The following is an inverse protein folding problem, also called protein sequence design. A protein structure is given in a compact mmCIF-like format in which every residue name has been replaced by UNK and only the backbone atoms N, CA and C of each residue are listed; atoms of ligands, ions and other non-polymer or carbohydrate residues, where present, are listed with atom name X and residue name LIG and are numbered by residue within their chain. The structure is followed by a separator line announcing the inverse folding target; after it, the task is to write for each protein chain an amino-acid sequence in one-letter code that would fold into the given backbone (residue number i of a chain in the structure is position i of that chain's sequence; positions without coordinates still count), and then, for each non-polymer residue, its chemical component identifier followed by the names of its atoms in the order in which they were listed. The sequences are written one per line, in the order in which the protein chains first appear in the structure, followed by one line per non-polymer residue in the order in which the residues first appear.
data_IF_959637368287
#
_entry.id   IF_959637368287
#
_cell.length_a   1.000
_cell.length_b   1.000
_cell.length_c   1.000
_cell.angle_alpha   90.00
_cell.angle_beta   90.00
_cell.angle_gamma   90.00
#
_symmetry.space_group_name_H-M   'P 1'
#
loop_
_entity.id
_entity.type
_entity.pdbx_description
1 polymer ?
#
# COMPACT_ATOMS: atom_id res chain seq x y z
N UNK A 1 27.35 -15.60 -20.02
CA UNK A 1 26.61 -14.49 -19.93
C UNK A 1 25.59 -14.68 -19.43
N UNK A 2 24.91 -14.74 -18.01
CA UNK A 2 23.85 -14.87 -18.03
C UNK A 2 22.78 -13.80 -17.84
N UNK A 3 22.30 -12.87 -18.38
CA UNK A 3 21.58 -11.46 -18.18
C UNK A 3 20.79 -12.02 -17.09
N UNK A 4 21.21 -11.56 -15.68
CA UNK A 4 20.04 -11.61 -14.62
C UNK A 4 19.02 -10.56 -14.97
N UNK A 5 17.98 -10.84 -15.93
CA UNK A 5 16.80 -9.85 -16.32
C UNK A 5 16.14 -9.30 -15.20
N UNK A 6 16.44 -8.12 -14.76
CA UNK A 6 15.59 -7.23 -13.82
C UNK A 6 14.77 -6.70 -14.30
N UNK A 7 13.86 -7.34 -13.76
CA UNK A 7 12.88 -6.79 -14.51
C UNK A 7 11.98 -5.56 -14.15
N UNK A 8 11.36 -4.89 -14.88
CA UNK A 8 11.26 -2.90 -14.40
C UNK A 8 10.91 -3.15 -13.20
N UNK A 9 10.80 -2.03 -12.46
CA UNK A 9 10.68 -1.99 -11.08
C UNK A 9 9.30 -1.26 -11.64
N UNK A 10 8.08 -1.10 -11.02
CA UNK A 10 6.97 -0.58 -11.17
C UNK A 10 5.95 -0.27 -10.19
N UNK A 11 5.64 1.21 -9.99
CA UNK A 11 4.88 1.52 -8.60
C UNK A 11 3.65 2.00 -9.16
N UNK A 12 2.68 1.29 -8.39
CA UNK A 12 0.79 1.83 -8.29
C UNK A 12 0.74 2.02 -6.96
N UNK A 13 0.20 3.31 -6.62
CA UNK A 13 -0.66 4.22 -5.84
C UNK A 13 -1.83 4.35 -6.13
N UNK A 14 -2.36 4.02 -5.40
CA UNK A 14 -4.23 3.64 -5.45
C UNK A 14 -4.58 4.15 -3.95
N UNK A 15 -6.06 5.23 -3.58
CA UNK A 15 -6.94 5.16 -2.88
C UNK A 15 -8.40 4.24 -2.87
N UNK A 16 -9.05 4.10 -1.77
CA UNK A 16 -10.51 3.54 -2.22
C UNK A 16 -10.99 3.60 -0.77
N UNK A 17 -12.27 3.65 -1.03
CA UNK A 17 -13.06 4.10 0.11
C UNK A 17 -13.20 2.33 1.25
N UNK A 18 -13.36 2.73 2.20
CA UNK A 18 -13.51 1.66 3.53
C UNK A 18 -15.01 1.02 3.18
N UNK A 19 -15.28 -0.26 3.06
CA UNK A 19 -16.18 -0.77 3.10
C UNK A 19 -16.50 -2.06 4.68
N UNK A 20 -15.69 -1.70 5.21
CA UNK A 20 -15.46 -2.53 6.57
C UNK A 20 -16.98 -2.45 7.39
N UNK A 21 -17.51 -3.09 7.74
CA UNK A 21 -18.70 -2.60 9.11
C UNK A 21 -17.94 -1.75 9.95
N UNK A 22 -18.99 -0.78 10.59
CA UNK A 22 -18.60 0.29 11.73
C UNK A 22 -18.34 -0.81 12.80
N UNK A 23 -17.85 -1.85 13.29
CA UNK A 23 -17.65 -2.28 14.66
C UNK A 23 -16.29 -2.20 15.18
N UNK A 24 -16.18 -1.60 15.77
CA UNK A 24 -14.77 -0.41 16.49
C UNK A 24 -14.25 -1.99 17.03
N UNK A 25 -14.97 -3.38 17.48
CA UNK A 25 -14.48 -4.10 18.35
C UNK A 25 -13.49 -5.32 17.40
N UNK A 26 -13.90 -5.67 16.02
CA UNK A 26 -13.36 -6.45 14.56
C UNK A 26 -11.89 -5.96 14.26
N UNK A 27 -12.34 -4.33 14.08
CA UNK A 27 -11.86 -4.28 12.90
C UNK A 27 -10.10 -4.26 13.21
N UNK A 28 -9.60 -4.17 14.50
CA UNK A 28 -7.96 -4.21 14.37
C UNK A 28 -8.12 -5.84 13.95
N UNK A 29 -8.64 -6.68 14.52
CA UNK A 29 -8.46 -8.45 13.43
C UNK A 29 -8.27 -8.22 12.09
N UNK A 30 -9.48 -7.55 11.49
CA UNK A 30 -9.52 -7.76 10.01
C UNK A 30 -8.32 -7.28 9.68
N UNK A 31 -7.99 -5.62 9.93
CA UNK A 31 -6.54 -5.13 9.41
C UNK A 31 -5.19 -6.43 9.71
N UNK A 32 -5.32 -7.20 11.26
CA UNK A 32 -4.21 -7.68 10.85
C UNK A 32 -4.49 -8.82 9.89
N UNK A 33 -5.83 -9.29 9.95
CA UNK A 33 -5.96 -10.22 8.61
C UNK A 33 -5.21 -9.82 7.25
N UNK A 34 -5.42 -8.69 6.65
CA UNK A 34 -5.23 -8.06 5.47
C UNK A 34 -3.59 -8.22 5.48
N UNK A 35 -2.94 -7.73 6.71
CA UNK A 35 -1.58 -7.42 6.27
C UNK A 35 -0.86 -8.77 6.49
N UNK A 36 -1.43 -9.81 7.46
CA UNK A 36 -0.66 -11.07 7.39
C UNK A 36 -0.71 -11.55 5.86
N UNK A 37 -2.02 -11.75 5.37
CA UNK A 37 -2.35 -12.03 4.16
C UNK A 37 -1.43 -11.32 2.86
N UNK A 38 -1.14 -9.97 3.16
CA UNK A 38 -0.39 -9.14 2.01
C UNK A 38 0.90 -9.81 2.56
N UNK A 39 1.30 -9.38 3.49
CA UNK A 39 2.77 -9.36 3.90
C UNK A 39 3.61 -11.15 3.15
N UNK A 40 2.84 -12.00 3.88
CA UNK A 40 3.03 -13.12 2.91
C UNK A 40 3.01 -13.22 1.47
N UNK A 41 1.92 -12.90 1.03
CA UNK A 41 1.55 -12.91 -1.31
C UNK A 41 3.42 -11.93 -1.63
N UNK A 42 3.20 -10.71 -0.61
CA UNK A 42 4.52 -10.00 -1.16
C UNK A 42 5.29 -9.82 -1.29
N UNK A 43 5.82 -10.62 -0.14
CA UNK A 43 7.23 -11.49 -0.20
C UNK A 43 7.89 -12.43 -0.47
N UNK A 44 6.66 -13.28 -1.09
CA UNK A 44 6.91 -14.43 -2.47
C UNK A 44 7.36 -13.62 -3.84
N UNK A 45 6.13 -12.58 -4.02
CA UNK A 45 6.25 -11.85 -5.08
C UNK A 45 7.44 -10.97 -5.42
N UNK A 46 8.33 -10.50 -4.34
CA UNK A 46 9.43 -9.45 -4.46
C UNK A 46 8.66 -8.13 -4.26
N UNK A 47 7.07 -7.76 -3.62
CA UNK A 47 6.41 -6.80 -3.67
C UNK A 47 7.06 -6.34 -2.38
N UNK A 48 6.66 -4.75 -2.56
CA UNK A 48 7.09 -4.21 -1.02
C UNK A 48 5.98 -3.01 -1.45
N UNK A 49 6.11 -2.04 0.13
CA UNK A 49 4.84 -0.92 -0.11
C UNK A 49 4.65 -0.85 1.12
N UNK A 50 3.67 0.33 1.34
CA UNK A 50 3.00 0.45 2.44
C UNK A 50 1.73 0.31 2.41
N UNK A 51 0.43 0.30 3.56
CA UNK A 51 -0.95 0.11 3.27
C UNK A 51 -1.26 1.82 4.55
N UNK A 52 -2.02 2.45 4.45
CA UNK A 52 -2.46 3.56 5.01
C UNK A 52 -4.09 2.81 4.95
N UNK A 53 -4.23 3.03 6.44
CA UNK A 53 -6.03 2.78 6.62
C UNK A 53 -6.51 3.86 7.33
N UNK A 54 -7.75 4.23 7.84
CA UNK A 54 -8.61 5.01 8.53
C UNK A 54 -10.06 4.98 8.13
N UNK A 55 -11.01 5.56 8.62
CA UNK A 55 -12.25 5.57 8.78
C UNK A 55 -12.68 5.66 7.42
N UNK A 56 -12.08 6.61 6.66
CA UNK A 56 -12.59 6.86 5.13
C UNK A 56 -11.72 6.09 4.11
N UNK A 57 -10.79 5.26 4.65
CA UNK A 57 -10.62 4.51 3.46
C UNK A 57 -9.07 4.10 3.78
N UNK A 58 -8.67 2.98 2.45
CA UNK A 58 -7.11 2.93 2.15
C UNK A 58 -6.64 3.69 1.37
N UNK A 59 -5.38 3.57 1.57
CA UNK A 59 -3.87 4.38 0.57
C UNK A 59 -2.75 3.29 0.40
N UNK A 60 -2.28 2.83 -0.68
CA UNK A 60 -1.13 2.11 -0.58
C UNK A 60 -0.52 2.17 -1.87
N UNK A 61 0.37 1.65 -1.40
CA UNK A 61 1.46 1.56 -2.30
C UNK A 61 2.30 0.12 -2.56
N UNK A 62 2.55 -0.18 -4.24
CA UNK A 62 3.26 -1.16 -4.20
C UNK A 62 3.90 -1.36 -5.04
N UNK A 63 4.78 -1.76 -5.22
CA UNK A 63 6.52 -1.65 -5.60
C UNK A 63 7.13 -3.22 -5.91
N UNK A 64 7.52 -3.27 -7.25
CA UNK A 64 7.92 -4.81 -8.17
C UNK A 64 7.59 -4.78 -9.09
N UNK A 65 8.32 -6.56 -9.65
CA UNK A 65 7.92 -6.82 -11.23
C UNK A 65 6.89 -6.09 -11.44
N UNK A 66 6.62 -5.56 -12.57
CA UNK A 66 5.18 -5.42 -13.10
C UNK A 66 4.05 -6.20 -13.18
N UNK A 67 4.25 -7.34 -13.70
CA UNK A 67 3.79 -9.03 -13.91
C UNK A 67 2.90 -9.07 -12.74
N UNK A 68 4.07 -9.08 -11.12
CA UNK A 68 3.29 -9.43 -9.79
C UNK A 68 2.86 -8.26 -9.22
N UNK A 69 2.96 -6.91 -9.70
CA UNK A 69 2.21 -5.66 -9.44
C UNK A 69 1.01 -6.03 -9.83
N UNK A 70 1.07 -6.15 -11.45
CA UNK A 70 -0.31 -6.54 -11.66
C UNK A 70 -0.93 -7.80 -10.97
N UNK A 71 -0.84 -8.33 -10.88
CA UNK A 71 -0.92 -9.64 -10.56
C UNK A 71 -2.10 -9.38 -8.84
N UNK A 72 -1.13 -8.78 -8.25
CA UNK A 72 -1.39 -8.63 -6.76
C UNK A 72 -2.47 -7.87 -6.97
N UNK A 73 -2.26 -6.58 -7.46
CA UNK A 73 -3.56 -5.34 -7.82
C UNK A 73 -5.30 -6.15 -8.22
N UNK A 74 -5.09 -6.48 -9.01
CA UNK A 74 -6.15 -7.14 -9.49
C UNK A 74 -6.94 -8.42 -8.61
N UNK A 75 -6.05 -9.06 -7.33
CA UNK A 75 -6.54 -9.50 -6.72
C UNK A 75 -7.36 -8.21 -5.12
N UNK A 76 -6.18 -7.34 -5.04
CA UNK A 76 -6.83 -6.74 -4.28
C UNK A 76 -8.37 -5.88 -4.92
N UNK A 77 -8.29 -5.55 -6.57
CA UNK A 77 -9.32 -4.89 -6.93
C UNK A 77 -10.87 -5.67 -6.20
N UNK A 78 -10.56 -7.09 -6.35
CA UNK A 78 -12.10 -7.60 -6.05
C UNK A 78 -12.09 -8.14 -4.39
N UNK A 79 -11.23 -7.33 -3.63
CA UNK A 79 -11.33 -7.69 -2.25
C UNK A 79 -12.88 -6.46 -1.60
N UNK A 80 -13.74 -7.29 -1.02
CA UNK A 80 -15.08 -6.58 -0.62
C UNK A 80 -14.93 -5.85 0.25
N UNK A 81 -14.01 -5.82 0.88
CA UNK A 81 -13.44 -4.77 2.42
C UNK A 81 -13.24 -3.57 1.75
N UNK A 82 -13.00 -3.27 0.66
CA UNK A 82 -12.83 -1.39 0.02
C UNK A 82 -13.85 -1.45 -1.40
N UNK A 83 -13.82 -0.34 -1.66
CA UNK A 83 -14.20 0.00 -3.34
C UNK A 83 -13.97 1.60 -3.75
N UNK A 84 -14.92 1.27 -4.72
CA UNK A 84 -14.63 3.47 -5.17
C UNK A 84 -13.01 3.50 -5.41
N UNK A 85 -12.04 2.64 -5.73
CA UNK A 85 -10.60 2.82 -5.90
C UNK A 85 -10.53 3.30 -7.29
N UNK A 86 -9.16 4.19 -6.66
CA UNK A 86 -8.47 5.35 -7.85
C UNK A 86 -7.43 5.33 -7.74
N UNK A 87 -6.86 4.80 -8.92
CA UNK A 87 -5.44 4.81 -9.04
C UNK A 87 -4.95 6.13 -8.96
N UNK A 88 -3.85 6.46 -8.39
CA UNK A 88 -3.15 8.00 -8.28
C UNK A 88 -2.05 8.09 -8.90
N UNK A 89 -1.31 6.64 -9.48
CA UNK A 89 -0.45 6.61 -10.04
C UNK A 89 0.28 5.93 -10.48
N UNK A 90 0.54 5.10 -11.50
CA UNK A 90 0.91 3.61 -12.66
C UNK A 90 1.89 3.89 -13.02
N UNK A 91 2.93 3.58 -12.86
CA UNK A 91 4.37 4.06 -13.55
C UNK A 91 5.89 3.28 -13.16
N UNK A 92 7.01 2.67 -14.30
CA UNK A 92 7.77 2.35 -13.79
C UNK A 92 8.88 3.70 -12.99
N UNK A 93 9.19 2.76 -12.02
CA UNK A 93 10.22 3.76 -11.33
C UNK A 93 12.42 2.85 -11.12
N UNK A 94 12.39 4.14 -10.59
CA UNK A 94 14.17 3.14 -10.47
C UNK A 94 14.58 2.70 -9.23
N UNK A 95 14.03 3.59 -8.20
CA UNK A 95 13.89 2.49 -6.63
C UNK A 95 12.65 2.46 -6.12
N UNK A 96 12.40 1.52 -4.88
CA UNK A 96 11.47 1.25 -4.00
C UNK A 96 11.93 2.34 -2.84
N UNK A 97 10.73 2.85 -2.96
CA UNK A 97 10.37 3.92 -1.73
C UNK A 97 10.41 3.35 -0.59
N UNK A 98 9.58 1.78 0.06
CA UNK A 98 9.77 1.04 0.97
C UNK A 98 10.08 -0.34 0.70
N UNK A 99 11.74 -0.51 0.43
CA UNK A 99 12.80 -1.67 -0.08
C UNK A 99 12.77 -2.56 1.21
N UNK A 100 12.44 -2.18 2.66
CA UNK A 100 12.70 -3.12 3.72
C UNK A 100 10.87 -3.78 3.96
N UNK A 101 9.99 -3.22 3.37
CA UNK A 101 9.03 -3.21 3.83
C UNK A 101 8.01 -4.27 2.87
N UNK A 102 7.96 -5.56 2.94
CA UNK A 102 6.69 -6.30 2.58
C UNK A 102 5.49 -5.77 2.57
N UNK A 103 4.74 -5.11 3.32
CA UNK A 103 3.67 -4.40 3.35
C UNK A 103 3.66 -3.21 5.05
N UNK A 104 4.28 -2.31 4.92
CA UNK A 104 4.35 -1.44 5.78
C UNK A 104 2.98 -0.63 6.42
N UNK A 105 2.17 -0.94 7.44
CA UNK A 105 1.11 -0.37 7.99
C UNK A 105 1.38 0.83 8.86
N UNK A 106 0.36 1.74 8.27
CA UNK A 106 0.26 2.91 9.02
C UNK A 106 -1.40 3.17 9.53
N UNK A 107 -1.90 3.23 10.60
CA UNK A 107 -3.16 2.98 10.97
C UNK A 107 -3.27 4.68 10.89
N UNK A 108 -4.42 5.14 12.14
CA UNK A 108 -4.91 6.40 12.39
C UNK A 108 -3.40 7.20 12.81
N UNK A 109 -3.25 7.73 11.91
CA UNK A 109 -1.97 8.64 12.23
C UNK A 109 -2.58 10.37 11.94
N UNK A 110 -2.25 11.60 12.94
CA UNK A 110 -2.33 12.94 12.34
C UNK A 110 -2.33 13.02 11.04
N UNK A 111 -2.66 13.75 10.46
CA UNK A 111 -2.88 13.97 9.06
C UNK A 111 -3.38 13.16 8.28
N UNK A 112 -3.51 11.97 8.30
CA UNK A 112 -3.75 10.85 7.38
C UNK A 112 -5.60 11.24 6.76
N UNK A 113 -6.30 12.24 6.91
CA UNK A 113 -7.76 12.17 6.31
C UNK A 113 -7.70 12.82 4.98
N UNK A 114 -6.78 13.32 5.12
CA UNK A 114 -5.94 13.82 3.21
C UNK A 114 -5.66 13.06 2.79
N UNK A 115 -5.04 11.69 3.31
CA UNK A 115 -4.27 10.55 2.23
C UNK A 115 -5.26 9.81 1.76
N UNK A 116 -6.79 10.10 1.73
CA UNK A 116 -7.47 9.09 0.96
C UNK A 116 -8.28 9.82 0.12
N UNK A 117 -7.74 11.27 -0.40
CA UNK A 117 -8.14 12.46 -1.42
C UNK A 117 -8.11 11.26 -2.43
N UNK A 118 -8.91 11.18 -3.37
CA UNK A 118 -9.27 10.91 -4.85
C UNK A 118 -8.83 11.24 -6.36
N UNK A 119 -7.85 12.72 -6.01
CA UNK A 119 -7.30 13.39 -6.92
C UNK A 119 -6.46 12.71 -7.58
N UNK A 120 -5.73 12.30 -8.28
CA UNK A 120 -4.50 12.11 -9.34
C UNK A 120 -3.45 12.88 -8.77
N UNK A 121 -3.84 14.03 -8.51
CA UNK A 121 -2.51 15.26 -8.29
C UNK A 121 -2.06 14.49 -7.25
N UNK A 122 -2.63 14.32 -5.82
CA UNK A 122 -2.40 13.55 -4.67
C UNK A 122 -1.05 12.68 -5.03
N UNK A 123 -0.96 11.97 -5.72
CA UNK A 123 -0.11 10.94 -5.31
C UNK A 123 1.48 11.34 -5.20
N UNK A 124 1.84 12.03 -5.09
CA UNK A 124 3.28 12.58 -4.90
C UNK A 124 3.09 12.40 -3.17
N UNK A 125 1.87 13.46 -2.67
CA UNK A 125 1.65 13.76 -1.42
C UNK A 125 1.20 12.76 -0.78
N UNK A 126 0.38 11.66 -0.97
CA UNK A 126 0.66 10.51 -0.28
C UNK A 126 1.73 9.23 -0.28
N UNK A 127 2.51 9.49 -1.23
CA UNK A 127 4.11 9.00 -1.24
C UNK A 127 4.65 9.36 -0.03
N UNK A 128 4.90 10.72 -0.01
CA UNK A 128 5.63 11.56 1.05
C UNK A 128 5.15 11.08 2.43
N UNK A 129 4.01 11.49 2.76
CA UNK A 129 3.30 11.11 3.91
C UNK A 129 3.91 9.57 4.24
N UNK A 130 3.41 8.79 3.58
CA UNK A 130 3.78 6.99 3.72
C UNK A 130 4.80 6.54 4.24
N UNK A 131 5.78 7.69 3.54
CA UNK A 131 7.37 7.52 4.15
C UNK A 131 7.97 8.45 5.17
N UNK A 132 7.20 9.16 5.37
CA UNK A 132 6.99 9.96 6.87
C UNK A 132 7.29 8.99 7.45
N UNK A 133 5.55 8.99 7.78
CA UNK A 133 4.73 7.73 8.85
C UNK A 133 5.89 6.42 8.86
N UNK A 134 6.18 6.02 7.34
CA UNK A 134 6.71 4.69 8.09
C UNK A 134 8.30 5.03 8.67
N UNK A 135 8.78 5.81 8.65
CA UNK A 135 10.47 6.17 8.85
C UNK A 135 10.00 6.49 10.22
N UNK A 136 8.96 7.41 11.19
CA UNK A 136 8.97 7.78 12.53
C UNK A 136 8.33 6.61 13.03
N UNK A 137 7.76 5.05 12.53
CA UNK A 137 7.07 3.77 12.93
C UNK A 137 8.83 3.07 12.88
N UNK A 138 9.48 2.91 12.27
CA UNK A 138 11.26 2.30 12.37
C UNK A 138 11.50 3.16 13.61
N UNK A 139 11.75 4.70 13.92
CA UNK A 139 12.62 4.98 14.92
C UNK A 139 12.42 4.46 16.04
N UNK A 140 11.03 5.22 16.14
CA UNK A 140 10.19 4.07 17.23
C UNK A 140 10.39 2.76 18.15
N UNK A 141 10.28 2.20 17.10
CA UNK A 141 11.02 0.55 17.44
C UNK A 141 12.69 0.29 17.88
N UNK A 142 13.63 1.15 17.84
CA UNK A 142 14.64 1.11 17.70
C UNK A 142 15.05 1.98 19.75
#
# INVERSE_FOLDING_TARGET
MSGMDCAPLFRVIYVSRNRMPDGAASRPAEIEGILSTARAANARAGITGALLFNRAGFAQVLEGPLPAVGATFERILRDPRHGDVVVLESVPVTERAFPSWSMAFVGEAAGTKAAIDRDPAEAARVLALLRDLVATTAEAMC
#
